data_IF_327361334359
#
_entry.id   IF_327361334359
#
_cell.length_a   1.000
_cell.length_b   1.000
_cell.length_c   1.000
_cell.angle_alpha   90.00
_cell.angle_beta   90.00
_cell.angle_gamma   90.00
#
_symmetry.space_group_name_H-M   'P 1'
#
loop_
_entity.id
_entity.type
_entity.pdbx_description
1 polymer ?
#
# COMPACT_ATOMS: atom_id res chain seq x y z
N UNK A 1 -3.57 -5.01 18.73
CA UNK A 1 -4.08 -4.87 17.39
C UNK A 1 -5.26 -5.07 17.22
N UNK A 2 -6.29 -4.17 16.13
CA UNK A 2 -8.09 -4.47 16.83
C UNK A 2 -8.61 -3.85 15.76
N UNK A 3 -7.76 -4.11 14.17
CA UNK A 3 -7.97 -3.42 13.05
C UNK A 3 -9.77 -3.70 12.65
N UNK A 4 -10.45 -5.17 12.92
CA UNK A 4 -11.48 -5.49 12.19
C UNK A 4 -12.58 -5.11 13.35
N UNK A 5 -12.32 -4.75 14.43
CA UNK A 5 -13.09 -3.81 15.43
C UNK A 5 -13.45 -2.27 15.30
N UNK A 6 -12.58 -1.62 14.77
CA UNK A 6 -12.02 -0.33 14.40
C UNK A 6 -12.98 0.03 13.04
N UNK A 7 -12.30 -0.41 11.94
CA UNK A 7 -12.79 -0.60 10.05
C UNK A 7 -14.25 -1.08 10.17
N UNK A 8 -14.98 -0.46 9.54
CA UNK A 8 -16.12 -1.16 8.56
C UNK A 8 -15.88 -1.51 7.52
N UNK A 9 -16.07 -2.93 6.98
CA UNK A 9 -16.32 -3.43 5.96
C UNK A 9 -17.41 -3.75 5.27
N UNK A 10 -17.59 -3.41 4.44
CA UNK A 10 -18.88 -3.20 3.11
C UNK A 10 -18.47 -3.57 1.41
N UNK A 11 -19.82 -4.33 1.38
CA UNK A 11 -19.36 -4.88 0.04
C UNK A 11 -20.29 -4.22 -1.13
N UNK A 12 -20.36 -3.91 -2.28
CA UNK A 12 -21.14 -3.63 -3.42
C UNK A 12 -21.59 -4.73 -4.23
N UNK A 13 -22.77 -5.01 -4.37
CA UNK A 13 -23.09 -6.09 -5.18
C UNK A 13 -22.42 -7.48 -5.24
N UNK A 14 -22.03 -8.01 -3.86
CA UNK A 14 -21.88 -9.24 -3.71
C UNK A 14 -22.06 -9.43 -2.02
N UNK A 15 -21.98 -10.16 -1.63
CA UNK A 15 -21.65 -10.81 0.05
C UNK A 15 -20.29 -10.96 0.47
N UNK A 16 -20.29 -10.23 1.54
CA UNK A 16 -18.97 -10.75 1.79
C UNK A 16 -18.53 -12.08 2.87
N UNK A 17 -17.27 -12.72 2.41
CA UNK A 17 -16.97 -13.80 3.18
C UNK A 17 -16.10 -13.76 4.39
N UNK A 18 -16.15 -14.22 5.00
CA UNK A 18 -14.86 -14.08 6.13
C UNK A 18 -13.23 -14.11 5.54
N UNK A 19 -13.28 -14.79 4.55
CA UNK A 19 -11.56 -14.57 3.86
C UNK A 19 -11.61 -12.90 3.16
N UNK A 20 -12.62 -12.16 2.24
CA UNK A 20 -12.18 -11.23 2.17
C UNK A 20 -11.99 -10.35 3.20
N UNK A 21 -12.67 -10.25 4.57
CA UNK A 21 -12.50 -9.99 5.73
C UNK A 21 -10.73 -9.97 6.23
N UNK A 22 -10.45 -11.45 6.15
CA UNK A 22 -8.96 -11.74 6.48
C UNK A 22 -7.87 -11.44 5.57
N UNK A 23 -8.55 -11.03 4.50
CA UNK A 23 -7.44 -10.50 3.49
C UNK A 23 -7.13 -9.07 3.64
N UNK A 24 -8.09 -8.27 3.63
CA UNK A 24 -8.26 -6.87 4.38
C UNK A 24 -7.20 -6.72 5.24
N UNK A 25 -7.62 -7.13 6.47
CA UNK A 25 -6.88 -7.14 8.05
C UNK A 25 -5.59 -7.68 7.55
N UNK A 26 -5.42 -8.66 6.76
CA UNK A 26 -3.83 -8.65 5.90
C UNK A 26 -3.07 -7.50 5.77
N UNK A 27 -3.49 -7.00 5.04
CA UNK A 27 -3.11 -6.09 4.41
C UNK A 27 -3.04 -5.13 5.39
N UNK A 28 -3.96 -4.32 5.83
CA UNK A 28 -3.59 -3.38 6.70
C UNK A 28 -2.42 -4.03 8.05
N UNK A 29 -2.35 -4.76 8.33
CA UNK A 29 -1.17 -5.51 9.31
C UNK A 29 0.10 -5.87 9.06
N UNK A 30 0.32 -5.97 7.67
CA UNK A 30 1.51 -6.31 7.10
C UNK A 30 2.44 -5.24 7.24
N UNK A 31 1.71 -3.77 6.90
CA UNK A 31 2.86 -2.70 6.73
C UNK A 31 3.49 -2.06 8.31
N UNK A 32 2.76 -2.45 9.11
CA UNK A 32 2.58 -1.80 10.88
C UNK A 32 2.90 -3.46 11.84
N UNK A 33 3.25 -4.32 11.39
CA UNK A 33 3.35 -5.47 12.37
C UNK A 33 4.20 -5.29 13.16
N UNK A 34 5.28 -4.36 13.06
CA UNK A 34 6.33 -3.84 13.59
C UNK A 34 5.62 -2.88 14.88
N UNK A 35 4.86 -2.50 15.16
CA UNK A 35 4.17 -1.28 15.77
C UNK A 35 3.34 -1.76 16.70
N UNK A 36 4.18 -1.54 18.29
CA UNK A 36 2.94 -1.98 19.31
C UNK A 36 1.93 -1.77 19.15
N UNK A 37 1.19 -0.53 19.29
CA UNK A 37 -0.33 0.26 18.92
C UNK A 37 -0.18 0.93 17.60
N UNK A 38 -1.11 0.49 16.61
CA UNK A 38 -1.35 1.02 15.30
C UNK A 38 -2.91 1.12 15.23
N UNK A 39 -3.05 2.60 14.39
CA UNK A 39 -5.01 2.90 14.46
C UNK A 39 -4.81 3.78 13.24
N UNK A 40 -5.34 3.16 12.07
CA UNK A 40 -5.73 4.25 10.75
C UNK A 40 -6.84 4.85 11.39
N UNK A 41 -6.19 6.17 11.92
CA UNK A 41 -7.27 7.23 12.46
C UNK A 41 -7.68 8.33 10.97
N UNK A 42 -7.39 7.95 9.60
CA UNK A 42 -7.70 7.93 8.72
C UNK A 42 -8.49 7.28 7.56
N UNK A 43 -9.12 6.10 8.48
CA UNK A 43 -9.77 4.90 7.49
C UNK A 43 -11.04 4.83 8.78
N UNK A 44 -12.33 4.86 8.29
CA UNK A 44 -13.47 4.44 8.77
C UNK A 44 -14.22 3.49 7.60
N UNK A 45 -14.00 3.07 6.65
CA UNK A 45 -14.87 1.60 6.13
C UNK A 45 -13.80 1.51 4.70
N UNK A 46 -13.94 0.17 4.34
CA UNK A 46 -13.29 -0.44 3.45
C UNK A 46 -14.17 -0.86 2.78
N UNK A 47 -14.64 -0.07 1.00
CA UNK A 47 -15.62 -0.63 0.51
C UNK A 47 -15.37 -1.38 -0.92
N UNK A 48 -15.64 -2.89 -0.35
CA UNK A 48 -15.30 -3.82 -1.83
C UNK A 48 -16.18 -3.89 -2.73
N UNK A 49 -15.58 -3.68 -3.99
CA UNK A 49 -16.20 -3.83 -5.64
C UNK A 49 -15.90 -5.28 -5.91
N UNK A 50 -16.89 -6.10 -6.68
CA UNK A 50 -16.48 -7.22 -7.41
C UNK A 50 -15.02 -7.64 -7.73
N UNK A 51 -15.17 -6.64 -9.04
CA UNK A 51 -13.79 -6.45 -9.81
C UNK A 51 -13.38 -4.86 -10.05
N UNK A 52 -12.40 -4.55 -11.05
CA UNK A 52 -11.57 -3.25 -11.03
C UNK A 52 -13.34 -2.61 -11.08
N UNK A 53 -12.91 -1.23 -11.38
CA UNK A 53 -13.65 -0.08 -11.13
C UNK A 53 -13.38 1.14 -12.36
N UNK A 54 -13.59 1.93 -12.36
CA UNK A 54 -13.16 3.25 -13.33
C UNK A 54 -13.39 4.56 -12.14
N UNK A 55 -12.92 5.59 -12.96
CA UNK A 55 -13.24 6.91 -11.97
C UNK A 55 -14.56 7.37 -11.50
N UNK A 56 -15.47 6.54 -11.89
CA UNK A 56 -17.02 7.56 -11.81
C UNK A 56 -17.20 6.08 -10.96
N UNK A 57 -16.57 4.85 -10.34
CA UNK A 57 -16.97 3.87 -9.68
C UNK A 57 -18.04 2.85 -10.73
N UNK A 58 -17.74 2.93 -11.72
CA UNK A 58 -18.63 2.47 -12.38
C UNK A 58 -17.59 0.69 -12.38
N UNK A 59 -18.54 -0.09 -12.29
CA UNK A 59 -17.67 -2.31 -12.46
C UNK A 59 -18.59 -2.64 -13.11
N UNK A 60 -19.54 -2.23 -13.78
CA UNK A 60 -20.20 -3.17 -14.74
C UNK A 60 -19.69 -3.54 -15.73
N UNK A 61 -20.10 -4.65 -16.91
CA UNK A 61 -19.15 -5.13 -17.87
C UNK A 61 -19.03 -3.91 -18.74
N UNK A 62 -20.03 -3.27 -18.80
CA UNK A 62 -20.39 -2.54 -19.69
C UNK A 62 -19.99 -0.99 -19.50
N UNK A 63 -18.87 -1.21 -18.60
CA UNK A 63 -18.61 0.26 -17.80
C UNK A 63 -16.86 -0.54 -18.46
N UNK A 64 -17.06 1.14 -19.16
CA UNK A 64 -15.63 1.19 -19.81
C UNK A 64 -14.36 1.87 -18.94
N UNK A 65 -13.34 1.20 -19.27
CA UNK A 65 -12.02 2.10 -18.24
C UNK A 65 -12.19 1.79 -16.81
N UNK A 66 -12.16 0.25 -17.07
CA UNK A 66 -12.11 -0.89 -15.64
C UNK A 66 -10.71 -1.26 -15.28
N UNK A 67 -10.09 -0.25 -14.98
CA UNK A 67 -8.81 -0.58 -14.68
C UNK A 67 -7.94 -0.07 -13.34
N UNK A 68 -8.97 0.80 -12.19
CA UNK A 68 -8.67 0.59 -10.91
C UNK A 68 -8.77 -0.66 -10.33
N UNK A 69 -7.72 -0.77 -9.48
CA UNK A 69 -7.85 -2.11 -8.52
C UNK A 69 -7.63 -1.76 -7.21
N UNK A 70 -7.71 -0.70 -6.55
CA UNK A 70 -7.77 -0.01 -5.14
C UNK A 70 -8.26 1.71 -5.67
N UNK A 71 -8.19 2.52 -4.07
CA UNK A 71 -7.61 3.91 -4.29
C UNK A 71 -8.20 4.27 -2.85
N UNK A 72 -7.63 5.02 -1.95
CA UNK A 72 -7.87 6.09 -0.99
C UNK A 72 -8.74 6.99 -1.31
N UNK A 73 -9.99 7.08 -0.69
CA UNK A 73 -10.96 7.99 -1.12
C UNK A 73 -10.23 9.44 -0.97
N UNK A 74 -10.99 10.21 -1.24
CA UNK A 74 -10.34 11.75 -0.83
C UNK A 74 -11.91 12.70 -1.32
N UNK A 75 -11.93 13.62 -0.64
CA UNK A 75 -13.01 14.66 -0.61
C UNK A 75 -14.49 13.95 -0.11
N UNK A 76 -15.61 13.66 -1.18
CA UNK A 76 -16.41 13.23 -0.28
C UNK A 76 -16.45 11.41 0.01
N UNK A 77 -15.67 11.19 -0.30
CA UNK A 77 -14.91 9.36 0.07
C UNK A 77 -14.09 9.75 1.25
N UNK A 78 -13.22 10.70 1.98
CA UNK A 78 -12.76 11.17 2.90
C UNK A 78 -12.94 10.27 3.75
N UNK A 79 -11.72 9.60 4.56
CA UNK A 79 -11.81 8.48 5.58
C UNK A 79 -12.08 6.96 4.87
N UNK A 80 -12.37 6.53 3.39
CA UNK A 80 -12.54 5.39 2.85
C UNK A 80 -12.13 4.93 1.71
N UNK A 81 -11.58 3.84 2.24
CA UNK A 81 -10.34 2.97 1.07
C UNK A 81 -11.47 2.23 -0.08
N UNK A 82 -11.49 1.74 -1.62
CA UNK A 82 -12.15 1.43 -2.18
C UNK A 82 -11.31 0.39 -2.51
N UNK A 83 -11.48 -0.70 -2.70
CA UNK A 83 -10.91 -2.10 -2.81
C UNK A 83 -11.70 -3.14 -4.02
N UNK A 84 -10.92 -3.44 -5.03
CA UNK A 84 -11.43 -4.53 -5.95
C UNK A 84 -11.17 -5.83 -5.01
N UNK A 85 -12.29 -6.63 -5.28
CA UNK A 85 -11.88 -8.40 -4.85
C UNK A 85 -11.03 -9.07 -5.46
N UNK A 86 -11.27 -9.11 -6.84
CA UNK A 86 -10.53 -9.71 -7.47
C UNK A 86 -8.57 -9.34 -7.14
N UNK A 87 -8.62 -8.24 -7.54
CA UNK A 87 -7.62 -7.97 -6.85
C UNK A 87 -6.88 -7.92 -5.70
N UNK A 88 -7.87 -7.62 -4.61
CA UNK A 88 -6.95 -8.34 -2.85
C UNK A 88 -6.64 -9.61 -2.95
N UNK A 89 -7.94 -10.59 -3.68
CA UNK A 89 -7.76 -11.73 -3.75
C UNK A 89 -6.33 -12.74 -4.41
N UNK A 90 -5.87 -11.52 -5.72
CA UNK A 90 -5.05 -11.66 -6.34
C UNK A 90 -3.60 -11.89 -5.69
N UNK A 91 -3.72 -10.79 -4.83
CA UNK A 91 -2.44 -10.28 -3.67
C UNK A 91 -1.85 -11.25 -3.32
N UNK A 92 -3.11 -12.00 -2.80
CA UNK A 92 -2.43 -12.79 -1.46
C UNK A 92 -2.13 -14.45 -2.45
N UNK A 93 -2.47 -15.04 -3.67
CA UNK A 93 -2.28 -15.67 -4.48
C UNK A 93 -0.59 -16.54 -4.34
N UNK A 94 -0.29 -17.65 -4.56
CA UNK A 94 1.13 -17.97 -5.06
C UNK A 94 1.96 -17.77 -6.04
N UNK A 95 1.17 -17.33 -6.86
CA UNK A 95 1.56 -16.48 -8.28
C UNK A 95 1.70 -14.86 -8.36
N UNK A 96 1.52 -14.45 -7.26
CA UNK A 96 1.14 -12.67 -6.85
C UNK A 96 2.53 -12.17 -7.23
N UNK A 97 3.32 -12.81 -7.97
CA UNK A 97 4.83 -12.15 -7.95
C UNK A 97 4.97 -10.64 -8.44
N UNK A 98 3.64 -9.89 -9.13
CA UNK A 98 3.41 -9.18 -9.51
C UNK A 98 3.12 -7.54 -8.59
N UNK A 99 1.81 -7.77 -8.03
CA UNK A 99 1.48 -6.57 -7.44
C UNK A 99 0.59 -7.34 -5.94
N UNK A 100 0.66 -6.48 -4.67
CA UNK A 100 -0.41 -6.77 -3.73
C UNK A 100 -1.39 -5.31 -3.47
N UNK A 101 -2.08 -5.35 -4.25
CA UNK A 101 -3.47 -3.92 -4.20
C UNK A 101 -3.85 -3.69 -2.44
N UNK A 102 -4.08 -4.80 -1.88
CA UNK A 102 -4.37 -4.35 -0.37
C UNK A 102 -3.44 -4.00 0.43
N UNK A 103 -1.73 -3.97 0.54
CA UNK A 103 -0.63 -3.61 0.73
C UNK A 103 -0.37 -2.52 -0.20
N UNK A 104 -0.71 -2.24 -1.32
CA UNK A 104 -0.34 -1.10 -1.59
C UNK A 104 -0.95 0.29 -1.62
N UNK A 105 -2.81 0.11 -1.40
CA UNK A 105 -3.54 0.95 -0.76
C UNK A 105 -2.99 1.59 0.53
N UNK A 106 -3.20 0.29 1.66
CA UNK A 106 -2.83 0.73 2.90
C UNK A 106 -1.57 1.16 3.16
N UNK A 107 -0.31 0.92 2.46
CA UNK A 107 0.58 2.58 2.55
C UNK A 107 0.51 3.78 1.71
N UNK A 108 -0.45 3.92 0.85
CA UNK A 108 -0.91 5.10 0.65
C UNK A 108 -1.55 5.22 1.82
N UNK A 109 -2.39 4.71 2.53
CA UNK A 109 -3.25 5.74 3.87
C UNK A 109 -2.39 5.49 5.22
N UNK A 110 -0.93 5.50 5.21
CA UNK A 110 -0.02 5.65 5.89
C UNK A 110 0.52 6.80 5.56
N UNK A 111 0.86 6.99 4.40
CA UNK A 111 1.45 8.30 3.63
C UNK A 111 0.61 8.91 4.10
N UNK A 112 -0.71 9.06 3.79
CA UNK A 112 -1.54 10.46 3.91
C UNK A 112 -1.91 10.58 5.35
N UNK A 113 -1.11 9.90 6.43
CA UNK A 113 -1.59 10.15 7.61
C UNK A 113 -1.83 11.37 8.13
N UNK A 114 -0.10 12.24 7.79
CA UNK A 114 -0.01 14.11 7.85
C UNK A 114 -1.19 14.70 6.86
N UNK A 115 -2.02 14.35 6.18
CA UNK A 115 -2.86 14.78 5.17
C UNK A 115 -2.46 14.60 3.79
N UNK A 116 -0.88 14.13 3.53
CA UNK A 116 -0.17 14.55 2.01
C UNK A 116 -0.47 13.20 2.29
N UNK A 117 -0.21 13.02 0.19
CA UNK A 117 -0.13 11.90 -0.36
C UNK A 117 0.98 11.78 -1.16
N UNK A 118 2.36 11.98 -0.74
CA UNK A 118 3.61 12.82 -1.56
C UNK A 118 4.88 11.29 -1.33
N UNK A 119 4.69 10.12 -0.98
CA UNK A 119 5.60 9.64 -0.72
C UNK A 119 6.22 9.51 0.18
N UNK A 120 6.27 10.19 1.20
CA UNK A 120 6.70 11.14 2.49
C UNK A 120 6.26 10.58 3.78
N UNK A 121 6.55 9.34 4.31
CA UNK A 121 5.55 8.89 5.45
C UNK A 121 6.24 10.01 6.43
N UNK A 122 5.64 10.77 6.87
CA UNK A 122 6.29 11.63 7.93
C UNK A 122 6.18 10.79 9.59
N UNK A 123 4.80 10.45 9.48
CA UNK A 123 5.01 9.03 10.97
C UNK A 123 5.69 7.81 10.54
N UNK A 124 6.37 7.25 10.18
CA UNK A 124 7.37 6.38 9.84
C UNK A 124 8.91 6.89 9.46
N UNK A 125 9.20 8.55 8.76
CA UNK A 125 10.47 8.65 8.84
C UNK A 125 10.93 9.87 10.04
N UNK A 126 12.08 9.45 10.22
CA UNK A 126 12.06 11.26 11.29
C UNK A 126 12.56 11.91 10.23
N UNK A 127 12.65 12.94 10.72
CA UNK A 127 13.38 14.18 9.83
C UNK A 127 14.74 14.18 9.44
N UNK A 128 15.74 13.80 10.28
CA UNK A 128 17.33 12.97 9.33
C UNK A 128 17.18 12.03 8.27
N UNK A 129 16.07 11.46 7.96
CA UNK A 129 15.94 10.66 7.32
C UNK A 129 15.25 11.24 5.72
N UNK A 130 14.83 12.13 5.91
CA UNK A 130 13.73 12.63 4.96
C UNK A 130 14.44 13.15 3.44
N UNK A 131 15.60 14.06 3.88
CA UNK A 131 15.95 14.34 2.47
C UNK A 131 17.12 13.04 2.33
N UNK A 132 17.98 11.92 2.83
CA UNK A 132 18.10 10.66 2.11
C UNK A 132 17.14 10.02 1.42
N UNK A 133 15.92 9.85 1.91
CA UNK A 133 14.74 9.19 1.40
C UNK A 133 14.49 9.70 0.34
N UNK A 134 14.40 10.99 0.05
CA UNK A 134 13.64 11.83 -1.60
C UNK A 134 14.90 11.38 -2.56
N UNK A 135 16.34 11.28 -2.04
CA UNK A 135 17.28 11.41 -3.05
C UNK A 135 17.38 9.53 -3.85
N UNK A 136 16.98 8.51 -2.70
CA UNK A 136 16.91 7.32 -2.82
C UNK A 136 15.38 7.30 -3.48
N UNK A 137 14.49 8.02 -3.48
CA UNK A 137 13.26 7.43 -4.23
C UNK A 137 13.65 8.44 -5.85
N UNK A 138 14.17 9.38 -6.16
CA UNK A 138 14.45 9.92 -7.49
C UNK A 138 15.00 9.04 -8.05
N UNK A 139 16.43 8.95 -7.31
CA UNK A 139 17.63 8.05 -8.31
C UNK A 139 16.84 6.76 -8.77
N UNK A 140 16.00 6.01 -7.38
CA UNK A 140 15.48 4.51 -8.15
C UNK A 140 14.23 4.53 -9.17
N UNK A 141 13.32 5.85 -9.57
CA UNK A 141 12.50 6.35 -10.09
C UNK A 141 13.09 6.37 -11.44
N UNK A 142 14.25 7.14 -11.34
CA UNK A 142 14.81 7.38 -12.70
C UNK A 142 15.56 6.06 -13.09
N UNK A 143 15.89 5.08 -12.18
CA UNK A 143 15.94 3.71 -13.05
C UNK A 143 15.68 2.85 -13.39
N UNK A 144 13.94 3.11 -12.90
CA UNK A 144 12.88 2.31 -12.91
C UNK A 144 12.03 3.40 -14.83
N UNK A 145 12.06 4.32 -14.73
CA UNK A 145 11.80 4.81 -15.75
C UNK A 145 12.79 4.91 -17.30
N UNK A 146 13.92 4.52 -16.91
CA UNK A 146 15.55 3.95 -17.91
C UNK A 146 15.24 2.34 -17.96
N UNK A 147 14.44 1.97 -17.24
CA UNK A 147 14.39 0.32 -17.12
C UNK A 147 15.04 -0.52 -17.30
N UNK A 148 15.72 0.37 -16.06
CA UNK A 148 17.19 -0.17 -15.55
C UNK A 148 17.06 -0.85 -14.30
N UNK A 149 15.95 -0.69 -13.27
CA UNK A 149 15.13 -1.63 -12.55
C UNK A 149 14.43 -2.68 -12.37
N UNK A 150 13.78 -3.46 -11.51
CA UNK A 150 13.50 -5.01 -11.51
C UNK A 150 12.23 -4.44 -10.94
N UNK A 151 12.05 -3.21 -10.26
CA UNK A 151 10.77 -2.86 -9.49
C UNK A 151 9.93 -2.33 -10.66
N UNK A 152 8.31 -2.60 -10.84
CA UNK A 152 7.36 -2.20 -11.28
C UNK A 152 7.44 -0.94 -11.98
N UNK A 153 7.04 -0.71 -13.34
CA UNK A 153 7.19 0.59 -14.05
C UNK A 153 6.64 1.67 -13.59
N UNK A 154 5.20 1.06 -12.91
CA UNK A 154 4.25 2.12 -12.33
C UNK A 154 4.70 2.58 -11.20
N UNK A 155 5.69 2.01 -10.12
CA UNK A 155 6.44 3.00 -9.49
C UNK A 155 7.13 4.18 -9.78
N UNK A 156 7.19 4.16 -11.04
CA UNK A 156 8.10 5.07 -11.92
C UNK A 156 7.61 6.95 -11.98
N UNK A 157 5.83 6.32 -11.44
CA UNK A 157 4.79 7.83 -12.30
C UNK A 157 4.72 8.82 -10.89
N UNK A 158 4.75 8.61 -9.32
CA UNK A 158 5.33 9.53 -8.72
C UNK A 158 6.19 9.15 -7.35
N UNK A 159 5.88 9.76 -6.32
CA UNK A 159 6.73 9.82 -4.87
C UNK A 159 5.95 8.83 -4.10
N UNK A 160 4.47 9.15 -4.58
CA UNK A 160 3.46 8.35 -3.40
C UNK A 160 3.41 6.60 -4.21
N UNK A 161 3.66 6.64 -5.54
CA UNK A 161 3.15 5.52 -6.28
C UNK A 161 4.10 4.70 -5.79
N UNK A 162 5.32 5.29 -5.40
CA UNK A 162 6.71 5.04 -5.70
C UNK A 162 6.97 4.56 -4.43
N UNK A 163 6.18 4.79 -3.61
CA UNK A 163 6.89 4.47 -1.94
C UNK A 163 5.15 2.97 -1.97
N UNK A 164 4.21 3.29 -2.85
CA UNK A 164 3.61 1.75 -2.71
C UNK A 164 4.09 0.56 -3.07
N UNK A 165 4.41 0.55 -4.21
CA UNK A 165 5.40 -0.23 -5.26
C UNK A 165 6.40 -0.58 -4.17
N UNK A 166 7.53 -0.08 -3.58
CA UNK A 166 8.33 -0.65 -3.50
C UNK A 166 8.17 -1.04 -2.22
N UNK A 167 7.12 -0.92 -1.20
CA UNK A 167 6.32 -1.62 -0.14
C UNK A 167 5.94 -2.64 -0.37
N UNK A 168 5.21 -2.68 -1.51
CA UNK A 168 4.84 -4.25 -2.06
C UNK A 168 6.01 -5.79 -2.13
N UNK A 169 6.71 -4.30 -3.19
CA UNK A 169 8.60 -5.39 -3.14
C UNK A 169 9.07 -5.78 -1.69
N UNK A 170 9.08 -5.02 -1.12
CA UNK A 170 9.63 -5.48 0.65
C UNK A 170 8.66 -5.93 1.52
N UNK A 171 7.69 -6.38 1.41
CA UNK A 171 6.82 -7.57 1.64
C UNK A 171 6.95 -8.95 0.84
N UNK A 172 6.99 -8.85 0.02
CA UNK A 172 6.83 -9.88 -1.13
C UNK A 172 7.63 -10.65 -1.20
N UNK A 173 9.57 -10.13 -1.60
CA UNK A 173 9.90 -10.49 -2.00
C UNK A 173 11.40 -9.38 -1.19
N UNK A 174 11.40 -9.64 0.37
CA UNK A 174 12.57 -8.67 0.83
C UNK A 174 14.22 -9.61 0.42
N UNK A 175 14.10 -10.49 0.49
CA UNK A 175 15.34 -11.02 -0.24
C UNK A 175 16.45 -10.60 -1.56
N UNK A 176 15.49 -10.68 -2.33
CA UNK A 176 15.13 -9.84 -3.94
C UNK A 176 15.97 -8.40 -3.84
N UNK A 177 14.75 -7.57 -3.04
CA UNK A 177 14.95 -6.36 -3.05
C UNK A 177 16.35 -6.03 -2.45
N UNK A 178 16.81 -6.87 -1.28
CA UNK A 178 17.85 -6.52 -0.51
C UNK A 178 18.97 -6.86 -1.32
N UNK A 179 18.79 -7.81 -2.04
CA UNK A 179 20.09 -8.06 -3.33
C UNK A 179 20.62 -7.35 -3.98
N UNK A 180 19.49 -6.59 -5.16
CA UNK A 180 19.36 -5.59 -5.82
C UNK A 180 19.20 -4.38 -5.58
N UNK A 181 18.29 -3.76 -4.48
CA UNK A 181 18.13 -2.27 -4.15
C UNK A 181 18.19 -2.43 -2.78
N UNK A 182 20.03 -2.43 -2.20
CA UNK A 182 20.02 -2.52 -0.85
C UNK A 182 20.33 -1.48 -0.16
N UNK A 183 20.39 -0.14 -0.65
CA UNK A 183 20.08 1.35 -0.02
C UNK A 183 18.51 1.55 0.47
N UNK A 184 17.44 1.08 -0.42
CA UNK A 184 16.16 1.15 -0.59
C UNK A 184 15.76 0.05 0.30
N UNK A 185 16.19 -0.87 0.34
CA UNK A 185 15.88 -2.02 1.69
C UNK A 185 15.97 -1.48 2.83
N UNK A 186 17.68 -0.91 3.18
CA UNK A 186 18.01 -0.33 4.42
C UNK A 186 16.78 0.70 4.73
N UNK A 187 16.29 1.61 3.90
CA UNK A 187 15.39 3.12 4.31
C UNK A 187 14.30 2.29 4.42
N UNK A 188 13.32 1.15 3.93
CA UNK A 188 12.29 0.48 4.29
C UNK A 188 12.40 -0.20 5.40
N UNK A 189 13.85 -0.70 5.90
CA UNK A 189 13.86 -1.29 7.21
C UNK A 189 13.60 -0.53 8.14
N UNK A 190 14.09 1.31 8.08
CA UNK A 190 13.56 1.94 9.10
C UNK A 190 12.41 2.54 9.18
N UNK A 191 11.77 2.80 7.85
CA UNK A 191 10.47 2.79 8.05
C UNK A 191 9.55 1.59 8.63
N UNK A 192 9.72 1.01 8.38
CA UNK A 192 8.25 -0.51 8.67
C UNK A 192 9.24 -1.52 9.71
N UNK A 193 10.04 -1.47 10.29
CA UNK A 193 10.62 -2.27 11.24
C UNK A 193 11.08 -1.22 12.38
N UNK A 194 10.62 -0.76 13.20
CA UNK A 194 10.98 -0.50 14.59
C UNK A 194 12.40 -1.07 15.04
N UNK A 195 13.22 -0.51 15.03
CA UNK A 195 14.71 -1.43 15.93
C UNK A 195 14.13 -1.25 17.55
N UNK A 196 13.56 -2.28 18.08
CA UNK A 196 13.22 -2.20 19.54
C UNK A 196 14.56 -1.60 20.44
N UNK A 197 13.95 -0.52 21.10
CA UNK A 197 14.49 0.38 21.47
C UNK A 197 15.21 -0.05 22.93
N UNK A 198 14.22 -1.06 23.29
CA UNK A 198 14.44 -2.38 24.58
C UNK A 198 15.84 -2.67 24.64
N UNK A 199 16.55 -3.48 23.74
CA UNK A 199 18.09 -3.43 23.62
C UNK A 199 18.91 -2.50 23.29
N UNK A 200 18.93 -2.14 24.56
CA UNK A 200 20.38 -1.17 25.09
C UNK A 200 21.23 -1.38 26.14
#
# INVERSE_FOLDING_TARGET
MVFLSEVNIESVGFNLEDLDKILIACSAVIPVFNFEEWHYKNLSTVLVYPNHFNENLGFAQTDENRQIAGMVGTGQFEHQMILSRKALHGGFQKKSHIHNTGIHEFVHLIDKLDGLTDGVPETLIQQPYVIPWLKIIHKEMEDINNNKSDIRNYGGTNEAEFLAVASEYFFEQPEKMKKKHPDLYQMLEVCFRVKDSSKR
#
